data_IF_990662919849
#
_entry.id   IF_990662919849
#
_cell.length_a   1.000
_cell.length_b   1.000
_cell.length_c   1.000
_cell.angle_alpha   90.00
_cell.angle_beta   90.00
_cell.angle_gamma   90.00
#
_symmetry.space_group_name_H-M   'P 1'
#
loop_
_entity.id
_entity.type
_entity.pdbx_description
1 polymer ?
#
# COMPACT_ATOMS: atom_id res chain seq x y z
N UNK A 1 4.81 -5.61 14.85
CA UNK A 1 4.14 -7.04 14.25
C UNK A 1 3.96 -8.43 15.37
N UNK A 2 2.88 -9.38 15.74
CA UNK A 2 3.09 -10.06 16.20
C UNK A 2 3.02 -11.61 15.28
N UNK A 3 3.00 -12.29 16.26
CA UNK A 3 3.05 -13.93 15.31
C UNK A 3 1.49 -14.46 15.32
N UNK A 4 1.52 -15.60 15.33
CA UNK A 4 0.29 -16.46 15.79
C UNK A 4 0.13 -16.38 16.75
N UNK A 5 0.61 -16.94 18.09
CA UNK A 5 0.35 -16.66 19.30
C UNK A 5 0.41 -15.61 20.28
N UNK A 6 0.55 -14.15 19.33
CA UNK A 6 0.18 -12.70 19.55
C UNK A 6 1.15 -12.32 20.29
N UNK A 7 2.56 -13.03 20.44
CA UNK A 7 3.86 -12.56 20.39
C UNK A 7 4.64 -11.22 20.21
N UNK A 8 5.70 -10.71 20.53
CA UNK A 8 6.04 -9.60 19.84
C UNK A 8 7.13 -10.14 18.74
N UNK A 9 6.90 -9.48 17.26
CA UNK A 9 8.36 -10.04 16.54
C UNK A 9 9.48 -9.56 16.38
N UNK A 10 9.27 -8.00 17.54
CA UNK A 10 10.04 -6.93 17.75
C UNK A 10 10.30 -5.75 16.53
N UNK A 11 9.71 -5.97 15.57
CA UNK A 11 9.15 -4.85 14.23
C UNK A 11 8.08 -4.13 14.31
N UNK A 12 8.24 -3.10 14.14
CA UNK A 12 7.56 -1.79 14.09
C UNK A 12 7.52 -1.08 12.32
N UNK A 13 5.88 -1.03 12.20
CA UNK A 13 6.02 -0.54 10.67
C UNK A 13 5.52 0.98 10.57
N UNK A 14 6.80 1.38 10.73
CA UNK A 14 6.63 3.72 10.66
C UNK A 14 6.03 3.87 8.98
N UNK A 15 5.10 4.77 9.15
CA UNK A 15 4.48 5.07 8.14
C UNK A 15 4.70 6.54 8.59
N UNK A 16 4.95 7.93 7.15
CA UNK A 16 5.09 9.15 6.98
C UNK A 16 4.03 9.57 7.88
N UNK A 17 4.17 10.83 8.76
CA UNK A 17 3.31 11.64 9.79
C UNK A 17 2.67 12.36 8.47
N UNK A 18 3.30 13.23 8.22
CA UNK A 18 2.55 14.58 7.58
C UNK A 18 2.14 14.45 6.06
N UNK A 19 1.45 15.48 5.07
CA UNK A 19 0.41 15.13 3.98
C UNK A 19 0.94 15.00 2.99
N UNK A 20 2.54 15.62 3.31
CA UNK A 20 3.37 15.95 1.75
C UNK A 20 4.04 13.97 1.64
N UNK A 21 4.54 14.37 3.24
CA UNK A 21 5.22 12.95 3.27
C UNK A 21 4.40 11.71 3.02
N UNK A 22 3.15 11.34 3.17
CA UNK A 22 2.39 10.17 2.89
C UNK A 22 2.10 10.67 1.13
N UNK A 23 2.18 11.61 0.48
CA UNK A 23 1.88 12.01 -0.60
C UNK A 23 3.03 10.89 -1.90
N UNK A 24 4.29 12.11 -1.01
CA UNK A 24 5.71 11.09 -1.72
C UNK A 24 5.86 9.67 -1.40
N UNK A 25 5.34 9.35 -0.68
CA UNK A 25 5.68 7.80 0.00
C UNK A 25 4.53 7.18 -0.86
N UNK A 26 3.08 7.66 -1.29
CA UNK A 26 2.59 6.81 -2.10
C UNK A 26 2.94 6.62 -3.43
N UNK A 27 3.93 7.55 -3.75
CA UNK A 27 4.74 7.21 -5.38
C UNK A 27 5.57 5.74 -5.67
N UNK A 28 5.64 5.03 -4.36
CA UNK A 28 6.65 3.47 -3.71
C UNK A 28 5.46 2.33 -3.22
N UNK A 29 4.64 2.80 -2.45
CA UNK A 29 4.56 2.30 -1.08
C UNK A 29 2.82 3.18 -0.33
N UNK A 30 2.11 2.12 -0.26
CA UNK A 30 0.39 2.45 0.46
C UNK A 30 1.21 3.22 1.72
N UNK A 31 1.03 4.73 2.10
CA UNK A 31 1.08 5.27 3.48
C UNK A 31 0.31 5.04 4.39
N UNK A 32 -0.42 3.81 4.37
CA UNK A 32 -1.40 3.77 5.24
C UNK A 32 -1.78 2.34 6.01
N UNK A 33 -1.91 2.19 7.07
CA UNK A 33 -2.74 0.79 7.45
C UNK A 33 -3.70 0.55 7.17
N UNK A 34 -4.74 -0.18 6.24
CA UNK A 34 -6.25 0.16 6.34
C UNK A 34 -7.19 -0.21 7.74
N UNK A 35 -7.08 -0.90 8.16
CA UNK A 35 -7.50 -1.14 9.59
C UNK A 35 -7.38 -0.52 10.75
N UNK A 36 -6.17 0.63 10.56
CA UNK A 36 -6.19 1.96 11.39
C UNK A 36 -6.17 3.21 10.85
N UNK A 37 -7.56 3.02 10.24
CA UNK A 37 -7.34 4.66 9.43
C UNK A 37 -8.97 4.78 9.59
N UNK A 38 -8.97 6.15 10.35
CA UNK A 38 -9.81 7.21 11.10
C UNK A 38 -10.04 8.18 9.77
N UNK A 39 -11.55 7.99 9.36
CA UNK A 39 -11.72 8.72 8.05
C UNK A 39 -13.26 10.28 8.87
N UNK A 40 -12.38 11.07 8.27
CA UNK A 40 -13.77 12.48 8.52
C UNK A 40 -14.33 11.85 7.31
N UNK A 41 -16.25 12.57 7.82
CA UNK A 41 -16.99 12.21 7.02
C UNK A 41 -17.28 13.35 5.88
N UNK A 42 -16.45 13.83 5.64
CA UNK A 42 -16.35 14.63 4.40
C UNK A 42 -15.44 14.13 3.73
N UNK A 43 -14.68 13.25 4.16
CA UNK A 43 -13.79 12.84 3.33
C UNK A 43 -14.47 12.14 1.75
N UNK A 44 -15.25 11.06 2.06
CA UNK A 44 -16.61 10.87 0.70
C UNK A 44 -16.82 11.93 0.06
N UNK A 45 -17.45 12.49 0.80
CA UNK A 45 -18.25 13.97 0.06
C UNK A 45 -17.18 14.66 -0.75
N UNK A 46 -16.25 14.55 -0.49
CA UNK A 46 -14.68 15.04 -1.34
C UNK A 46 -13.88 14.25 -2.34
N UNK A 47 -14.03 12.54 -2.43
CA UNK A 47 -13.60 12.07 -3.19
C UNK A 47 -14.59 11.32 -4.40
N UNK A 48 -16.18 11.60 -3.54
CA UNK A 48 -16.83 11.58 -4.54
C UNK A 48 -17.70 9.94 -4.65
N UNK A 49 -16.98 9.11 -3.92
CA UNK A 49 -17.14 7.65 -3.55
C UNK A 49 -16.68 6.80 -2.35
N UNK A 50 -17.22 5.79 -2.24
CA UNK A 50 -16.88 5.16 -1.13
C UNK A 50 -15.79 4.36 -1.72
N UNK A 51 -15.96 2.64 -0.80
CA UNK A 51 -14.82 1.73 -2.16
C UNK A 51 -15.55 1.16 -3.60
N UNK A 52 -15.19 1.13 -4.21
CA UNK A 52 -15.58 0.82 -5.65
C UNK A 52 -15.69 -0.76 -6.00
N UNK A 53 -16.62 -1.01 -6.15
CA UNK A 53 -16.59 -2.94 -6.69
C UNK A 53 -16.07 -3.19 -7.03
N UNK A 54 -15.42 -2.48 -8.61
CA UNK A 54 -14.60 -3.03 -9.60
C UNK A 54 -12.86 -3.49 -8.93
N UNK A 55 -12.58 -3.10 -7.65
CA UNK A 55 -11.07 -3.34 -6.79
C UNK A 55 -11.85 -4.31 -6.06
N UNK A 56 -11.86 -5.46 -6.55
CA UNK A 56 -11.89 -6.56 -5.10
C UNK A 56 -10.72 -6.90 -4.56
N UNK A 57 -9.37 -6.35 -4.56
CA UNK A 57 -8.38 -5.96 -4.52
C UNK A 57 -7.85 -4.83 -4.60
N UNK A 58 -7.20 -3.95 -3.47
CA UNK A 58 -6.53 -3.24 -3.38
C UNK A 58 -7.57 -1.80 -3.47
N UNK A 59 -8.71 -1.90 -3.03
CA UNK A 59 -9.90 -1.43 -2.72
C UNK A 59 -9.77 -0.08 -2.03
N UNK A 60 -8.94 -0.19 -0.93
CA UNK A 60 -8.37 1.09 0.33
C UNK A 60 -7.83 1.85 -0.67
N UNK A 61 -6.58 1.03 -1.36
CA UNK A 61 -5.22 2.11 -2.25
C UNK A 61 -6.34 2.96 -3.04
N UNK A 62 -7.20 2.32 -3.86
CA UNK A 62 -7.84 3.13 -5.05
C UNK A 62 -8.96 4.03 -4.29
N UNK A 63 -9.10 3.72 -2.58
CA UNK A 63 -10.20 5.07 -2.18
C UNK A 63 -8.87 6.59 -1.67
N UNK A 64 -8.16 6.07 -1.29
CA UNK A 64 -6.49 6.81 -1.33
C UNK A 64 -6.26 7.87 -2.50
N UNK A 65 -6.63 6.94 -3.37
CA UNK A 65 -6.02 7.66 -5.07
C UNK A 65 -7.71 8.63 -5.26
N UNK A 66 -8.54 8.34 -4.80
CA UNK A 66 -9.64 8.89 -5.10
C UNK A 66 -9.84 10.32 -4.19
N UNK A 67 -9.61 10.05 -3.11
CA UNK A 67 -9.63 11.37 -2.09
C UNK A 67 -7.93 12.38 -2.65
N UNK A 68 -6.95 11.88 -2.59
CA UNK A 68 -5.91 12.12 -2.75
C UNK A 68 -5.57 13.42 -4.06
N UNK A 69 -6.37 12.83 -5.23
CA UNK A 69 -6.85 13.16 -6.45
C UNK A 69 -8.07 14.61 -6.49
N UNK A 70 -8.45 14.67 -5.24
CA UNK A 70 -9.23 15.38 -4.89
C UNK A 70 -8.97 16.57 -3.70
N UNK A 71 -7.50 16.70 -3.81
CA UNK A 71 -7.25 17.43 -2.44
C UNK A 71 -7.37 17.32 -1.18
N UNK A 72 -7.93 16.04 -1.10
CA UNK A 72 -8.24 15.56 0.37
C UNK A 72 -6.44 15.28 1.51
N UNK A 73 -6.32 15.80 2.76
CA UNK A 73 -5.32 15.75 3.99
C UNK A 73 -5.27 14.27 4.20
N UNK A 74 -4.24 13.33 4.12
CA UNK A 74 -3.96 12.06 4.39
C UNK A 74 -2.53 12.60 5.77
N UNK A 75 -2.71 11.95 6.70
CA UNK A 75 -1.59 12.31 7.68
C UNK A 75 -1.66 10.60 8.78
N UNK A 76 -0.75 10.17 9.65
CA UNK A 76 -0.39 9.17 10.34
C UNK A 76 0.15 9.71 11.48
N UNK A 77 -0.38 9.19 13.03
CA UNK A 77 -0.15 9.36 14.02
C UNK A 77 1.70 8.35 14.64
N UNK A 78 2.02 8.43 14.99
CA UNK A 78 3.74 7.94 15.39
C UNK A 78 3.05 6.72 16.42
N UNK A 79 1.82 6.90 17.31
CA UNK A 79 1.61 5.83 18.19
C UNK A 79 0.73 4.30 17.75
N UNK A 80 0.96 3.63 18.32
CA UNK A 80 0.71 2.44 18.15
C UNK A 80 -0.40 2.20 17.78
N UNK A 81 -1.49 1.91 17.10
CA UNK A 81 -2.49 1.86 17.30
C UNK A 81 -3.26 0.44 16.76
N UNK A 82 -2.10 -0.29 16.26
CA UNK A 82 -2.66 -2.02 15.44
C UNK A 82 -1.38 -2.70 15.85
N UNK A 83 -2.31 -3.77 16.64
CA UNK A 83 -0.84 -5.12 16.49
C UNK A 83 -1.21 -5.65 14.77
N UNK A 84 -0.32 -5.80 14.09
CA UNK A 84 -0.88 -6.63 12.75
C UNK A 84 0.18 -8.04 13.36
N UNK A 85 -1.02 -9.11 12.69
CA UNK A 85 -0.25 -10.99 13.26
C UNK A 85 -0.16 -11.06 11.63
N UNK A 86 0.96 -11.61 11.79
CA UNK A 86 1.97 -12.10 10.54
C UNK A 86 1.99 -13.88 10.62
N UNK A 87 1.04 -14.00 9.58
CA UNK A 87 1.24 -15.61 9.52
C UNK A 87 1.77 -16.29 8.09
N UNK A 88 2.76 -17.11 8.32
CA UNK A 88 2.85 -17.97 6.91
C UNK A 88 1.98 -17.92 5.89
N UNK A 89 0.76 -18.29 6.39
CA UNK A 89 -0.84 -18.27 5.58
C UNK A 89 -0.77 -16.92 4.52
N UNK A 90 -0.23 -15.69 4.92
CA UNK A 90 -1.10 -14.78 4.57
C UNK A 90 0.07 -14.34 3.36
N UNK A 91 0.92 -14.73 3.55
CA UNK A 91 2.24 -15.05 1.96
C UNK A 91 1.75 -15.97 0.84
N UNK A 92 1.49 -17.30 1.19
CA UNK A 92 1.18 -18.58 0.72
C UNK A 92 0.06 -18.36 -0.28
N UNK A 93 -1.44 -17.99 0.33
CA UNK A 93 -2.53 -17.57 -0.71
C UNK A 93 -2.93 -16.58 -1.26
N UNK A 94 -2.12 -15.30 -1.48
CA UNK A 94 -3.06 -13.87 -1.32
C UNK A 94 -1.60 -13.14 -2.14
N UNK A 95 -0.89 -13.33 -2.70
CA UNK A 95 0.43 -12.10 -3.26
C UNK A 95 1.46 -12.88 -3.86
N UNK A 96 1.52 -14.25 -4.94
CA UNK A 96 1.69 -14.70 -5.61
C UNK A 96 1.04 -14.94 -7.28
N UNK A 97 2.02 -15.11 -8.43
CA UNK A 97 1.78 -15.36 -9.73
C UNK A 97 1.36 -14.19 -10.76
N UNK A 98 2.11 -14.92 -11.84
CA UNK A 98 1.78 -13.53 -13.15
C UNK A 98 0.89 -13.02 -13.25
N UNK A 99 -0.32 -13.15 -12.91
CA UNK A 99 -1.70 -12.41 -13.01
C UNK A 99 -1.53 -11.62 -11.87
N UNK A 100 -1.32 -11.81 -10.82
CA UNK A 100 -1.26 -10.67 -9.51
C UNK A 100 -0.01 -9.73 -9.76
N UNK A 101 1.12 -9.69 -10.27
CA UNK A 101 2.20 -8.89 -10.62
C UNK A 101 1.98 -8.17 -11.65
N UNK A 102 0.95 -8.36 -12.65
CA UNK A 102 0.17 -7.61 -13.84
C UNK A 102 -0.81 -6.54 -13.22
N UNK A 103 -1.77 -7.58 -12.71
CA UNK A 103 -2.80 -6.25 -12.08
C UNK A 103 -1.96 -5.15 -10.91
N UNK A 104 -1.23 -5.76 -10.08
CA UNK A 104 -0.21 -4.23 -9.16
C UNK A 104 0.30 -3.46 -10.31
N UNK A 105 1.19 -3.90 -11.22
CA UNK A 105 1.64 -3.12 -12.37
C UNK A 105 0.42 -2.16 -12.97
N UNK A 106 -0.52 -2.61 -12.83
CA UNK A 106 -1.99 -1.74 -13.67
C UNK A 106 -2.31 -0.96 -12.63
N UNK A 107 -2.15 -1.22 -11.85
CA UNK A 107 -2.87 -0.65 -10.47
C UNK A 107 -2.06 0.99 -10.15
N UNK A 108 -0.39 0.52 -10.33
CA UNK A 108 0.92 1.09 -9.62
C UNK A 108 0.55 2.39 -10.94
N UNK A 109 0.54 2.14 -12.16
CA UNK A 109 0.57 3.17 -13.20
C UNK A 109 -1.15 4.11 -13.61
N UNK A 110 -1.99 3.45 -13.02
CA UNK A 110 -3.18 4.65 -12.60
C UNK A 110 -2.77 5.04 -11.63
N UNK A 111 -2.76 4.86 -10.48
CA UNK A 111 -1.89 5.84 -9.22
C UNK A 111 -1.31 6.55 -10.01
N UNK A 112 -0.27 6.39 -10.58
CA UNK A 112 0.48 7.25 -10.97
C UNK A 112 0.56 8.28 -11.89
N UNK A 113 -0.34 7.94 -12.83
CA UNK A 113 -1.15 8.73 -13.43
C UNK A 113 -2.23 9.83 -13.13
N UNK A 114 -2.78 9.04 -12.06
CA UNK A 114 -4.13 9.65 -11.49
C UNK A 114 -3.32 11.18 -10.64
N UNK A 115 -2.14 10.57 -9.67
CA UNK A 115 -1.72 11.76 -8.92
C UNK A 115 -0.53 12.40 -9.15
N UNK A 116 -0.08 12.57 -10.74
CA UNK A 116 0.71 13.20 -11.29
C UNK A 116 2.31 12.27 -10.98
N UNK A 117 2.39 11.65 -10.51
CA UNK A 117 3.95 11.08 -10.38
C UNK A 117 5.02 10.76 -11.25
N UNK A 118 6.22 11.04 -11.49
CA UNK A 118 6.77 11.51 -12.33
C UNK A 118 7.17 10.01 -12.63
N UNK A 119 7.97 9.97 -13.79
CA UNK A 119 9.23 8.81 -14.31
C UNK A 119 9.45 8.08 -13.42
N UNK A 120 10.32 8.30 -12.48
CA UNK A 120 10.85 7.78 -11.42
C UNK A 120 9.88 6.13 -10.81
N UNK A 121 9.05 6.82 -10.35
CA UNK A 121 7.82 5.85 -10.06
C UNK A 121 7.23 4.82 -10.94
N UNK A 122 7.27 5.36 -11.78
CA UNK A 122 6.78 4.33 -13.00
C UNK A 122 8.29 3.65 -13.39
N UNK A 123 9.40 3.93 -13.36
CA UNK A 123 10.41 2.64 -13.12
C UNK A 123 10.24 2.00 -12.05
N UNK A 124 10.09 2.30 -11.02
CA UNK A 124 9.71 1.59 -9.48
C UNK A 124 8.61 0.01 -9.89
N UNK A 125 7.35 1.49 -10.33
CA UNK A 125 6.02 0.00 -10.51
C UNK A 125 6.52 -1.00 -11.39
N UNK A 126 7.36 -1.13 -12.91
CA UNK A 126 7.90 -1.67 -13.56
C UNK A 126 9.44 -2.97 -12.66
N UNK A 127 10.28 -2.15 -11.79
CA UNK A 127 11.32 -2.83 -10.93
C UNK A 127 10.55 -3.74 -9.86
N UNK A 128 9.38 -3.16 -9.11
CA UNK A 128 8.78 -4.66 -8.37
C UNK A 128 7.62 -5.30 -8.86
N UNK A 129 7.45 -5.24 -10.22
CA UNK A 129 6.81 -6.08 -11.45
C UNK A 129 7.39 -7.12 -11.54
N UNK A 130 9.07 -6.88 -12.19
CA UNK A 130 10.04 -8.20 -11.46
C UNK A 130 10.55 -8.69 -10.73
N UNK A 131 10.25 -7.98 -9.60
CA UNK A 131 10.79 -8.48 -8.42
C UNK A 131 9.35 -9.80 -8.27
N UNK A 132 8.16 -9.29 -8.59
CA UNK A 132 6.64 -9.99 -7.80
C UNK A 132 6.93 -11.28 -8.87
N UNK A 133 7.31 -11.57 -10.25
CA UNK A 133 7.56 -12.51 -11.05
C UNK A 133 8.44 -13.42 -10.94
N UNK A 134 9.29 -13.02 -10.10
CA UNK A 134 10.85 -13.31 -10.21
C UNK A 134 10.59 -14.72 -8.99
N UNK A 135 11.39 -15.53 -8.99
CA UNK A 135 11.87 -16.55 -7.90
C UNK A 135 11.86 -16.07 -6.23
N UNK A 136 11.20 -17.55 -5.66
CA UNK A 136 11.41 -16.57 -4.26
C UNK A 136 13.03 -16.29 -3.68
N UNK A 137 13.89 -16.78 -3.73
CA UNK A 137 15.09 -16.14 -3.20
C UNK A 137 15.04 -14.77 -3.61
N UNK A 138 14.97 -14.17 -5.19
CA UNK A 138 15.03 -13.02 -5.47
C UNK A 138 13.91 -11.81 -4.61
N UNK A 139 12.76 -12.69 -4.80
CA UNK A 139 11.99 -11.77 -3.71
C UNK A 139 12.11 -11.74 -2.39
N UNK A 140 12.87 -12.86 -1.21
CA UNK A 140 13.78 -12.29 -0.46
C UNK A 140 14.63 -11.58 0.23
N UNK A 141 15.64 -11.57 -0.99
CA UNK A 141 16.90 -10.19 -1.28
C UNK A 141 15.98 -8.61 -1.38
N UNK A 142 15.05 -8.90 -2.05
CA UNK A 142 14.54 -7.75 -2.37
C UNK A 142 13.52 -7.27 -0.98
N UNK A 143 12.85 -8.05 -0.49
CA UNK A 143 12.62 -7.96 0.62
C UNK A 143 13.47 -7.22 1.54
N UNK A 144 14.76 -7.52 2.28
CA UNK A 144 15.71 -7.00 2.54
C UNK A 144 15.86 -6.02 2.67
N UNK A 145 16.21 -5.60 1.16
CA UNK A 145 16.29 -4.16 1.13
C UNK A 145 15.32 -2.96 0.86
N UNK A 146 14.37 -3.82 0.40
CA UNK A 146 13.31 -2.07 0.13
C UNK A 146 12.45 -1.95 1.23
N UNK A 147 12.47 -2.82 2.93
CA UNK A 147 11.74 -3.14 3.36
C UNK A 147 12.26 -2.02 5.12
#
# INVERSE_FOLDING_TARGET
EIDENSESRGKMIVYPEGPKECYEFFARRNPHAHPAVLFRKSFFDKAGCKYRPEYRQNQDTMLWVDGMSKGTKHANIPDVVLRFRFTNALFKKRRNGWAFAKKQLKDRKKINKTLGYGFGATVFGYMMFIVLVSPAWVKKIAYKVFR
#
